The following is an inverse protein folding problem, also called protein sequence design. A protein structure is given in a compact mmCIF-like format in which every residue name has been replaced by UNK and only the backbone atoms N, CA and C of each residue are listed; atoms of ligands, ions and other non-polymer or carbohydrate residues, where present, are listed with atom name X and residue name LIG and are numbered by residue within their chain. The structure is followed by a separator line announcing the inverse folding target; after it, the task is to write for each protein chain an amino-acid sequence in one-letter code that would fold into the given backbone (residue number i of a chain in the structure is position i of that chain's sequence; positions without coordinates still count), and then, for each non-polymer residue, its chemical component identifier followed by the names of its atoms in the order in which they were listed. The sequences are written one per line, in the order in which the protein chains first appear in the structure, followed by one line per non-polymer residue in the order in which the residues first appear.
data_IF_038478963580
#
_entry.id   IF_038478963580
#
_cell.length_a   1.000
_cell.length_b   1.000
_cell.length_c   1.000
_cell.angle_alpha   90.00
_cell.angle_beta   90.00
_cell.angle_gamma   90.00
#
_symmetry.space_group_name_H-M   'P 1'
#
loop_
_entity.id
_entity.type
_entity.pdbx_description
1 polymer ?
#
# COMPACT_ATOMS: atom_id res chain seq x y z
N UNK A 1 -10.28 -4.64 -3.85
CA UNK A 1 -9.02 -4.45 -4.85
C UNK A 1 -7.37 -4.87 -3.70
N UNK A 2 -7.90 -4.10 -2.99
CA UNK A 2 -6.54 -4.38 -2.00
C UNK A 2 -6.31 -5.59 -1.29
N UNK A 3 -7.31 -6.45 -0.58
CA UNK A 3 -7.48 -7.34 0.00
C UNK A 3 -6.77 -8.82 -0.26
N UNK A 4 -6.40 -8.78 -1.29
CA UNK A 4 -5.87 -10.66 -1.92
C UNK A 4 -4.30 -10.06 -2.36
N UNK A 5 -3.93 -8.38 -1.59
CA UNK A 5 -1.92 -8.79 -1.96
C UNK A 5 -1.96 -9.48 -1.00
N UNK A 6 -0.83 -10.01 -1.61
CA UNK A 6 0.19 -10.97 -0.57
C UNK A 6 1.09 -9.57 0.50
N UNK A 7 1.25 -10.43 1.42
CA UNK A 7 2.56 -10.03 2.22
C UNK A 7 4.03 -10.22 1.71
N UNK A 8 5.01 -9.29 1.56
CA UNK A 8 5.97 -9.82 0.79
C UNK A 8 6.79 -10.70 2.13
N UNK A 9 6.26 -11.29 3.35
CA UNK A 9 7.45 -11.96 4.31
C UNK A 9 6.38 -13.27 4.39
N UNK A 10 4.96 -13.35 4.37
CA UNK A 10 4.51 -14.24 5.12
C UNK A 10 3.53 -15.00 3.47
N UNK A 11 2.65 -16.49 3.34
CA UNK A 11 2.25 -16.91 2.30
C UNK A 11 0.74 -16.51 3.28
N UNK A 12 0.76 -15.02 3.14
CA UNK A 12 -0.78 -14.63 3.53
C UNK A 12 -1.02 -13.68 2.97
N UNK A 13 -2.73 -13.20 2.47
CA UNK A 13 -2.92 -11.71 2.08
C UNK A 13 -2.71 -10.87 3.21
N UNK A 14 -2.68 -9.43 2.63
CA UNK A 14 -2.92 -8.42 3.80
C UNK A 14 -4.40 -8.38 4.49
N UNK A 15 -5.62 -8.96 4.24
CA UNK A 15 -6.77 -8.99 4.62
C UNK A 15 -6.42 -10.20 5.45
N UNK A 16 -6.04 -11.35 5.60
CA UNK A 16 -5.23 -12.20 6.15
C UNK A 16 -4.39 -12.36 7.77
N UNK A 17 -3.78 -11.00 7.22
CA UNK A 17 -3.00 -10.90 7.95
C UNK A 17 -3.48 -9.31 9.30
N UNK A 18 -5.28 -8.73 8.82
CA UNK A 18 -5.41 -7.87 9.25
C UNK A 18 -4.69 -6.25 9.23
N UNK A 19 -4.09 -6.70 7.99
CA UNK A 19 -2.64 -5.30 7.58
C UNK A 19 -3.79 -4.22 6.95
N UNK A 20 -4.85 -4.75 6.10
CA UNK A 20 -6.09 -3.72 5.29
C UNK A 20 -7.21 -4.09 5.85
N UNK A 21 -8.35 -3.44 6.01
CA UNK A 21 -8.98 -3.56 6.40
C UNK A 21 -10.44 -2.33 5.98
N UNK A 22 -11.90 -3.18 5.47
CA UNK A 22 -12.73 -2.29 4.51
C UNK A 22 -13.31 -1.12 5.04
N UNK A 23 -13.21 -1.06 6.54
CA UNK A 23 -13.45 0.28 7.22
C UNK A 23 -12.58 1.84 7.08
N UNK A 24 -11.38 0.95 7.10
CA UNK A 24 -9.98 1.85 6.98
C UNK A 24 -10.28 2.48 5.49
N UNK A 25 -10.33 2.40 4.53
CA UNK A 25 -10.94 2.39 2.89
C UNK A 25 -12.11 3.64 2.92
N UNK A 26 -11.72 4.69 2.25
CA UNK A 26 -12.49 5.54 2.31
C UNK A 26 -12.49 6.20 0.63
N UNK A 27 -13.77 6.19 0.00
CA UNK A 27 -13.74 6.64 -1.34
C UNK A 27 -14.73 8.11 -1.07
N UNK A 28 -14.22 9.10 -1.36
CA UNK A 28 -14.92 10.33 -2.32
C UNK A 28 -14.96 10.38 -3.84
N UNK A 29 -16.43 10.09 -4.76
CA UNK A 29 -15.99 9.77 -6.15
C UNK A 29 -16.05 11.27 -6.63
N UNK A 30 -17.00 12.09 -5.68
CA UNK A 30 -17.20 13.77 -6.48
C UNK A 30 -16.17 14.42 -6.64
N UNK A 31 -14.81 14.14 -5.68
CA UNK A 31 -13.67 15.01 -5.77
C UNK A 31 -12.66 14.03 -5.61
N UNK A 32 -12.81 12.60 -6.76
CA UNK A 32 -11.60 11.71 -7.10
C UNK A 32 -10.99 11.82 -6.24
N UNK A 33 -10.94 11.34 -5.04
CA UNK A 33 -9.94 10.96 -3.78
C UNK A 33 -10.16 9.80 -3.35
N UNK A 34 -9.23 8.58 -3.24
CA UNK A 34 -9.86 7.63 -2.45
C UNK A 34 -8.22 7.43 -1.34
N UNK A 35 -8.92 7.39 0.09
CA UNK A 35 -7.73 7.38 1.19
C UNK A 35 -7.74 6.05 1.59
N UNK A 36 -6.34 5.02 1.76
CA UNK A 36 -6.38 4.24 2.54
C UNK A 36 -5.19 4.05 3.84
N UNK A 37 -5.67 3.25 5.08
CA UNK A 37 -5.01 3.37 6.11
C UNK A 37 -4.55 1.93 5.91
N UNK A 38 -3.76 1.07 6.27
CA UNK A 38 -3.12 0.03 6.70
C UNK A 38 -2.03 -0.22 7.71
N UNK A 39 -2.22 -0.79 8.42
CA UNK A 39 -1.86 -1.68 9.93
C UNK A 39 -0.50 -2.47 9.73
N UNK A 40 0.66 -1.88 9.65
CA UNK A 40 1.65 -2.95 9.83
C UNK A 40 1.60 -4.11 10.95
N UNK A 41 1.45 -5.51 10.74
CA UNK A 41 2.08 -6.63 11.92
C UNK A 41 2.34 -6.09 12.94
N UNK A 42 3.78 -5.79 13.33
CA UNK A 42 4.32 -5.35 13.97
C UNK A 42 5.01 -3.90 14.27
N UNK A 43 5.18 -2.86 15.14
CA UNK A 43 5.30 -1.52 15.46
C UNK A 43 6.73 -1.17 14.55
N UNK A 44 7.51 -2.01 14.30
CA UNK A 44 9.24 -2.20 13.71
C UNK A 44 9.17 -3.31 12.01
N UNK A 45 7.95 -3.18 11.35
CA UNK A 45 7.86 -3.98 10.04
C UNK A 45 9.10 -2.77 9.28
N UNK A 46 9.94 -4.09 9.19
CA UNK A 46 10.94 -3.04 7.58
C UNK A 46 9.98 -3.06 6.62
N UNK A 47 9.16 -3.82 6.25
CA UNK A 47 8.34 -3.72 5.46
C UNK A 47 7.13 -3.03 4.88
N UNK A 48 6.83 -1.87 6.16
CA UNK A 48 5.74 -1.15 6.04
C UNK A 48 5.58 -0.55 4.89
N UNK A 49 6.61 0.38 4.31
CA UNK A 49 6.93 1.12 3.00
C UNK A 49 7.09 -0.10 1.65
N UNK A 50 6.79 -1.40 1.70
CA UNK A 50 6.70 -2.18 0.06
C UNK A 50 5.27 -2.61 0.40
N UNK A 51 4.87 -2.77 1.69
CA UNK A 51 3.31 -3.08 1.55
C UNK A 51 2.37 -1.66 1.23
N UNK A 52 2.99 -0.48 1.84
CA UNK A 52 2.21 0.51 0.87
C UNK A 52 2.29 0.82 -0.37
N UNK A 53 3.12 0.28 -0.72
CA UNK A 53 4.17 0.74 -2.26
C UNK A 53 3.21 -0.11 -2.89
N UNK A 54 2.85 -1.66 -2.54
CA UNK A 54 2.01 -2.49 -3.00
C UNK A 54 0.78 -2.20 -3.39
N UNK A 55 0.08 -1.63 -2.29
CA UNK A 55 -1.53 -1.24 -2.35
C UNK A 55 -1.13 0.02 -3.33
N UNK A 56 -0.76 1.11 -3.23
CA UNK A 56 -1.04 2.20 -4.04
C UNK A 56 -0.55 2.15 -5.67
N UNK A 57 0.39 0.97 -5.62
CA UNK A 57 0.86 0.43 -6.90
C UNK A 57 -0.96 0.00 -7.82
N UNK A 58 -1.44 -1.33 -6.68
CA UNK A 58 -2.92 -1.95 -6.78
C UNK A 58 -3.98 -0.70 -7.51
N UNK A 59 -4.14 0.19 -6.62
CA UNK A 59 -4.75 1.20 -6.54
C UNK A 59 -4.41 1.77 -8.10
N UNK A 60 -3.31 2.18 -8.32
CA UNK A 60 -2.77 2.89 -9.56
C UNK A 60 -3.27 2.53 -10.61
N UNK A 61 -2.82 1.17 -10.94
CA UNK A 61 -3.53 0.39 -11.80
C UNK A 61 -4.78 -0.31 -11.80
N UNK A 62 -5.21 0.02 -10.72
CA UNK A 62 -6.93 -0.45 -11.02
C UNK A 62 -8.08 0.41 -10.88
N UNK A 63 -7.79 2.06 -11.03
CA UNK A 63 -8.32 3.24 -10.49
C UNK A 63 -8.58 3.97 -11.82
N UNK A 64 -9.20 4.54 -12.55
CA UNK A 64 -8.85 5.81 -13.35
C UNK A 64 -8.07 7.18 -12.69
N UNK A 65 -7.44 7.44 -13.84
CA UNK A 65 -5.95 8.64 -13.18
C UNK A 65 -6.74 9.48 -12.58
N UNK A 66 -8.09 10.06 -12.76
CA UNK A 66 -8.45 11.38 -12.24
C UNK A 66 -8.52 10.92 -10.62
N UNK A 67 -8.16 9.84 -10.17
CA UNK A 67 -8.70 9.93 -8.32
C UNK A 67 -7.31 9.90 -7.63
N UNK A 68 -7.09 10.76 -6.68
CA UNK A 68 -6.00 10.81 -5.91
C UNK A 68 -5.93 10.01 -4.49
N UNK A 69 -4.65 9.46 -4.79
CA UNK A 69 -4.32 7.74 -4.02
C UNK A 69 -3.70 8.59 -2.67
N UNK A 70 -4.30 8.48 -1.56
CA UNK A 70 -3.49 8.83 -0.17
C UNK A 70 -3.46 7.35 0.40
N UNK A 71 -2.28 7.01 0.78
CA UNK A 71 -1.92 5.96 1.80
C UNK A 71 -0.58 5.56 2.70
N UNK A 72 -1.79 5.50 3.92
CA UNK A 72 -0.66 5.77 5.22
C UNK A 72 -0.59 4.83 6.10
N UNK A 73 0.07 4.65 6.62
CA UNK A 73 -0.09 3.94 8.62
C UNK A 73 -1.03 4.27 9.27
N UNK A 74 -1.89 3.88 9.60
CA UNK A 74 -2.60 3.54 10.22
C UNK A 74 -2.09 4.56 12.08
N UNK A 75 -2.52 5.59 12.22
CA UNK A 75 -1.90 6.10 13.47
C UNK A 75 -1.49 5.56 14.78
N UNK A 76 -0.21 5.89 14.99
CA UNK A 76 -0.01 5.19 16.35
C UNK A 76 0.62 3.49 15.96
N UNK A 77 0.40 2.92 15.07
CA UNK A 77 0.69 1.38 15.02
C UNK A 77 2.13 0.94 14.55
N UNK A 78 3.13 2.65 14.39
CA UNK A 78 4.23 2.03 13.18
C UNK A 78 5.57 2.81 13.83
N UNK A 79 6.43 2.74 14.55
CA UNK A 79 7.50 3.27 14.99
C UNK A 79 7.92 4.92 14.20
N UNK A 80 8.41 4.38 12.90
CA UNK A 80 8.35 5.60 11.88
C UNK A 80 7.33 5.62 10.86
N UNK A 81 6.05 5.98 11.50
CA UNK A 81 4.68 6.25 10.73
C UNK A 81 5.05 7.35 9.95
N UNK A 82 5.33 8.07 10.75
CA UNK A 82 5.83 9.41 9.19
C UNK A 82 6.52 9.43 8.36
N UNK A 83 7.60 8.97 8.64
CA UNK A 83 9.08 8.73 7.47
C UNK A 83 8.01 7.93 6.49
N UNK A 84 7.52 7.34 6.62
CA UNK A 84 6.79 6.01 5.87
C UNK A 84 5.51 6.78 5.15
N UNK A 85 4.66 7.75 5.64
CA UNK A 85 3.99 8.25 5.26
C UNK A 85 4.43 8.98 4.17
N UNK A 86 5.56 9.97 4.67
CA UNK A 86 5.91 11.17 3.54
C UNK A 86 6.42 10.23 2.21
N UNK A 87 6.95 9.23 2.53
CA UNK A 87 7.79 8.40 1.36
C UNK A 87 6.58 8.09 0.60
N UNK A 88 5.48 7.44 0.97
CA UNK A 88 5.02 7.50 0.21
C UNK A 88 3.58 8.25 -0.60
N UNK A 89 3.85 9.39 0.07
CA UNK A 89 2.74 10.59 -0.20
C UNK A 89 4.00 11.07 -1.41
N UNK A 90 5.32 11.08 -1.69
CA UNK A 90 6.50 11.68 -2.49
C UNK A 90 6.24 11.07 -3.80
N UNK A 91 5.19 11.90 -4.76
CA UNK A 91 5.03 11.04 -5.78
C UNK A 91 6.21 10.39 -6.84
N UNK A 92 7.07 11.46 -6.96
CA UNK A 92 8.67 11.22 -7.53
C UNK A 92 9.42 10.43 -7.68
N UNK A 93 9.30 10.06 -5.63
CA UNK A 93 10.41 9.14 -5.14
C UNK A 93 8.78 7.49 -5.24
N UNK A 94 7.84 7.58 -5.56
CA UNK A 94 6.95 6.58 -5.76
C UNK A 94 7.13 6.13 -6.97
N UNK A 95 7.21 6.89 -8.18
CA UNK A 95 7.37 6.83 -9.67
C UNK A 95 9.20 6.44 -9.46
N UNK A 96 10.02 6.88 -9.30
CA UNK A 96 11.37 5.97 -8.96
C UNK A 96 11.30 4.65 -8.70
N UNK A 97 10.98 4.51 -7.73
CA UNK A 97 10.40 3.47 -7.15
C UNK A 97 10.04 2.32 -7.84
N UNK A 98 9.40 2.77 -8.53
CA UNK A 98 8.86 1.71 -9.83
C UNK A 98 9.36 1.74 -11.00
N UNK A 99 10.60 2.77 -11.40
CA UNK A 99 11.19 2.42 -12.71
C UNK A 99 12.10 1.14 -12.42
N UNK A 100 12.69 1.02 -10.62
CA UNK A 100 13.55 0.12 -9.98
C UNK A 100 12.91 -1.06 -10.49
N UNK A 101 13.59 -1.91 -11.38
CA UNK A 101 13.34 -2.99 -12.24
C UNK A 101 13.24 -4.47 -10.87
N UNK A 102 14.18 -4.32 -9.91
CA UNK A 102 13.97 -5.08 -8.27
C UNK A 102 12.81 -4.65 -7.61
N UNK A 103 13.10 -3.60 -7.10
CA UNK A 103 11.47 -3.08 -6.37
C UNK A 103 10.16 -3.28 -7.46
N UNK A 104 9.99 -3.15 -8.43
CA UNK A 104 8.66 -3.52 -9.66
C UNK A 104 8.63 -4.90 -9.62
N UNK A 105 9.28 -5.98 -9.63
CA UNK A 105 9.51 -7.09 -9.71
C UNK A 105 8.71 -8.23 -8.39
N UNK A 106 9.53 -7.31 -6.42
CA UNK A 106 8.90 -7.70 -5.81
C UNK A 106 7.40 -7.16 -5.33
N UNK A 107 7.09 -6.13 -5.89
CA UNK A 107 5.56 -5.31 -5.89
C UNK A 107 4.64 -6.03 -6.55
N UNK A 108 5.32 -6.74 -8.07
CA UNK A 108 4.48 -7.35 -8.74
C UNK A 108 3.83 -8.66 -8.34
N UNK A 109 5.19 -9.40 -7.41
CA UNK A 109 5.11 -10.64 -6.67
C UNK A 109 3.84 -10.57 -5.73
N UNK A 110 3.86 -9.41 -4.75
CA UNK A 110 2.75 -9.10 -4.15
C UNK A 110 1.53 -9.16 -4.35
N UNK A 111 1.73 -8.47 -5.92
CA UNK A 111 0.31 -8.41 -6.60
C UNK A 111 -0.12 -9.69 -7.57
N UNK A 112 0.38 -10.60 -7.41
CA UNK A 112 0.27 -11.89 -8.23
C UNK A 112 -0.94 -12.59 -7.30
N UNK A 113 -2.05 -12.71 -7.92
CA UNK A 113 -2.82 -13.62 -7.39
C UNK A 113 -2.32 -15.60 -7.40
N UNK A 114 -1.71 -15.81 -6.26
CA UNK A 114 -1.43 -16.86 -6.17
C UNK A 114 -2.50 -17.70 -6.48
N UNK A 115 -2.99 -18.32 -7.31
CA UNK A 115 -3.95 -18.84 -8.25
C UNK A 115 -3.57 -20.83 -8.08
#
# INVERSE_FOLDING_TARGET
LIRSINDPEHPLTLEELNVVEQVRVKVNDAESTVSVEFTPTIPHCSMATLIGLSIKVKLLRSLPERFKLDVHITPGTHASEHAVNKQLADKERVAAALENSHLLEVVNQCLSARS
#
